data_IF_126133298814
#
_entry.id   IF_126133298814
#
_cell.length_a   1.000
_cell.length_b   1.000
_cell.length_c   1.000
_cell.angle_alpha   90.00
_cell.angle_beta   90.00
_cell.angle_gamma   90.00
#
_symmetry.space_group_name_H-M   'P 1'
#
loop_
_entity.id
_entity.type
_entity.pdbx_description
1 polymer ?
#
# COMPACT_ATOMS: atom_id res chain seq x y z
N UNK A 1 -30.51 -27.58 -17.50
CA UNK A 1 -31.97 -26.55 -18.60
C UNK A 1 -31.34 -25.35 -18.29
N UNK A 2 -30.92 -25.20 -19.97
CA UNK A 2 -30.80 -23.81 -20.24
C UNK A 2 -31.98 -23.27 -20.84
N UNK A 3 -32.28 -22.73 -19.12
CA UNK A 3 -33.61 -21.07 -19.90
C UNK A 3 -33.11 -20.11 -20.67
N UNK A 4 -33.89 -20.21 -21.62
CA UNK A 4 -33.29 -19.17 -22.90
C UNK A 4 -33.53 -17.56 -22.06
N UNK A 5 -32.78 -16.90 -21.59
CA UNK A 5 -32.74 -15.02 -21.47
C UNK A 5 -33.67 -14.51 -22.17
N UNK A 6 -35.19 -14.24 -21.64
CA UNK A 6 -35.99 -13.55 -22.33
C UNK A 6 -35.51 -12.37 -22.25
N UNK A 7 -35.15 -11.91 -23.44
CA UNK A 7 -34.73 -10.62 -23.65
C UNK A 7 -35.93 -9.75 -24.22
N UNK A 8 -35.71 -8.42 -22.93
CA UNK A 8 -37.37 -8.28 -23.43
C UNK A 8 -37.17 -6.63 -24.63
N UNK A 9 -38.41 -6.52 -25.35
CA UNK A 9 -38.26 -5.66 -26.69
C UNK A 9 -37.71 -4.49 -26.61
N UNK A 10 -37.95 -4.36 -25.14
CA UNK A 10 -38.02 -2.51 -25.20
C UNK A 10 -37.15 -2.35 -23.74
N UNK A 11 -36.01 -1.41 -23.18
CA UNK A 11 -35.58 -1.45 -22.56
C UNK A 11 -35.87 0.09 -21.81
N UNK A 12 -36.05 0.48 -20.55
CA UNK A 12 -36.55 1.81 -20.10
C UNK A 12 -35.17 1.93 -19.07
N UNK A 13 -34.56 3.14 -20.18
CA UNK A 13 -33.58 3.49 -19.20
C UNK A 13 -33.87 4.52 -17.88
N UNK A 14 -34.51 4.66 -17.24
CA UNK A 14 -34.46 5.09 -16.08
C UNK A 14 -35.05 4.52 -15.06
N UNK A 15 -35.72 3.23 -15.27
CA UNK A 15 -36.02 2.10 -14.67
C UNK A 15 -34.45 1.59 -13.83
N UNK A 16 -33.36 1.77 -15.34
CA UNK A 16 -32.23 1.18 -14.97
C UNK A 16 -31.32 1.87 -14.00
N UNK A 17 -31.44 3.20 -14.22
CA UNK A 17 -30.71 4.29 -13.54
C UNK A 17 -31.19 3.90 -11.97
N UNK A 18 -32.49 4.09 -11.87
CA UNK A 18 -33.37 3.90 -10.82
C UNK A 18 -32.58 2.45 -9.79
N UNK A 19 -32.44 1.47 -10.28
CA UNK A 19 -32.02 -0.10 -10.13
C UNK A 19 -30.52 0.49 -9.41
N UNK A 20 -29.83 0.96 -10.40
CA UNK A 20 -28.21 1.47 -10.22
C UNK A 20 -28.17 2.59 -9.07
N UNK A 21 -28.68 3.33 -9.07
CA UNK A 21 -28.78 4.26 -7.65
C UNK A 21 -29.53 3.34 -6.59
N UNK A 22 -30.29 2.75 -6.35
CA UNK A 22 -30.00 1.50 -5.31
C UNK A 22 -28.88 0.89 -4.95
N UNK A 23 -28.72 0.20 -5.95
CA UNK A 23 -27.12 -0.38 -5.58
C UNK A 23 -25.84 0.51 -4.91
N UNK A 24 -26.23 1.34 -4.89
CA UNK A 24 -25.03 2.57 -4.91
C UNK A 24 -25.25 2.71 -3.20
N UNK A 25 -26.52 3.02 -3.00
CA UNK A 25 -27.21 2.71 -1.58
C UNK A 25 -26.62 1.98 -0.86
N UNK A 26 -26.70 2.36 0.61
CA UNK A 26 -26.47 1.51 1.69
C UNK A 26 -27.71 0.62 2.23
N UNK A 27 -27.67 -0.61 1.30
CA UNK A 27 -28.31 -2.03 1.65
C UNK A 27 -29.65 -1.70 0.72
N UNK A 28 -29.49 -0.76 -0.08
CA UNK A 28 -30.37 -0.79 -1.33
C UNK A 28 -31.11 -1.21 -2.33
N UNK A 29 -30.60 -2.31 -2.38
CA UNK A 29 -30.64 -3.46 -2.65
C UNK A 29 -31.72 -4.34 -2.20
N UNK A 30 -32.14 -3.76 -0.96
CA UNK A 30 -33.30 -4.57 -0.57
C UNK A 30 -35.26 -3.95 -0.68
N UNK A 31 -34.17 -2.65 -1.46
CA UNK A 31 -35.59 -2.16 -2.13
C UNK A 31 -35.74 -2.76 -3.80
N UNK A 32 -35.06 -3.37 -4.33
CA UNK A 32 -35.20 -4.16 -5.77
C UNK A 32 -35.78 -5.36 -5.79
N UNK A 33 -36.05 -5.74 -6.84
CA UNK A 33 -36.02 -7.52 -7.12
C UNK A 33 -34.90 -8.02 -6.75
N UNK A 34 -34.46 -9.17 -5.81
CA UNK A 34 -33.90 -10.10 -5.39
C UNK A 34 -32.78 -10.73 -7.09
N UNK A 35 -34.49 -11.41 -7.77
CA UNK A 35 -34.15 -11.96 -8.95
C UNK A 35 -33.52 -11.22 -10.31
N UNK A 36 -33.64 -9.83 -10.02
CA UNK A 36 -32.97 -9.12 -10.64
C UNK A 36 -31.49 -8.96 -10.26
N UNK A 37 -31.56 -8.58 -8.92
CA UNK A 37 -29.85 -8.81 -8.16
C UNK A 37 -29.25 -10.02 -8.44
N UNK A 38 -29.68 -11.29 -8.38
CA UNK A 38 -28.87 -12.64 -8.93
C UNK A 38 -28.82 -12.14 -10.79
N UNK A 39 -29.93 -12.17 -11.34
CA UNK A 39 -29.45 -12.19 -12.61
C UNK A 39 -27.93 -11.19 -12.76
N UNK A 40 -27.89 -10.03 -12.38
CA UNK A 40 -27.11 -9.46 -12.56
C UNK A 40 -25.73 -9.88 -12.85
N UNK A 41 -25.61 -10.68 -10.88
CA UNK A 41 -24.92 -11.15 -10.60
C UNK A 41 -24.09 -12.31 -11.13
N UNK A 42 -25.09 -12.78 -11.24
CA UNK A 42 -24.76 -14.55 -12.73
C UNK A 42 -24.19 -13.95 -13.81
N UNK A 43 -24.39 -12.92 -14.50
CA UNK A 43 -23.73 -12.18 -15.16
C UNK A 43 -22.50 -11.53 -15.61
N UNK A 44 -22.37 -10.92 -14.40
CA UNK A 44 -21.24 -10.48 -13.97
C UNK A 44 -20.01 -11.32 -13.50
N UNK A 45 -20.75 -13.03 -12.92
CA UNK A 45 -19.65 -13.92 -12.54
C UNK A 45 -19.20 -14.57 -14.21
N UNK A 46 -20.39 -14.61 -15.20
CA UNK A 46 -20.00 -14.92 -16.52
C UNK A 46 -19.21 -14.00 -17.05
N UNK A 47 -19.04 -12.76 -17.11
CA UNK A 47 -18.32 -12.23 -18.05
C UNK A 47 -16.33 -12.02 -17.08
N UNK A 48 -16.37 -12.34 -15.66
CA UNK A 48 -15.58 -12.30 -14.91
C UNK A 48 -14.99 -13.76 -15.17
N UNK A 49 -15.93 -15.12 -15.49
CA UNK A 49 -14.87 -16.59 -15.84
C UNK A 49 -14.52 -15.96 -17.23
N UNK A 50 -14.90 -15.46 -17.77
CA UNK A 50 -14.32 -15.50 -19.15
C UNK A 50 -13.32 -14.58 -19.90
N UNK A 51 -12.67 -13.59 -18.46
CA UNK A 51 -11.61 -12.94 -19.24
C UNK A 51 -10.45 -13.57 -18.59
N UNK A 52 -9.27 -13.36 -19.27
CA UNK A 52 -8.19 -13.78 -19.40
C UNK A 52 -7.15 -13.20 -17.83
N UNK A 53 -8.01 -13.42 -16.80
CA UNK A 53 -7.33 -12.82 -15.65
C UNK A 53 -5.45 -13.01 -15.60
N UNK A 54 -4.80 -14.19 -15.86
CA UNK A 54 -3.54 -14.75 -15.83
C UNK A 54 -2.82 -14.11 -16.76
N UNK A 55 -2.76 -13.52 -18.13
CA UNK A 55 -2.62 -12.73 -18.61
C UNK A 55 -2.64 -11.18 -18.69
N UNK A 56 -3.69 -10.43 -18.19
CA UNK A 56 -3.98 -9.14 -17.90
C UNK A 56 -3.03 -9.04 -16.29
N UNK A 57 -2.99 -9.80 -15.52
CA UNK A 57 -1.95 -9.85 -14.15
C UNK A 57 -0.33 -9.96 -15.14
N UNK A 58 -0.31 -10.55 -16.22
CA UNK A 58 1.31 -10.50 -16.58
C UNK A 58 1.60 -9.10 -17.29
N UNK A 59 0.35 -8.15 -18.01
CA UNK A 59 0.62 -7.39 -18.34
C UNK A 59 0.39 -6.54 -17.09
N UNK A 60 0.40 -5.94 -16.55
CA UNK A 60 0.48 -5.08 -15.49
C UNK A 60 2.06 -5.32 -14.40
N UNK A 61 1.46 -6.16 -13.77
CA UNK A 61 2.53 -6.90 -12.93
C UNK A 61 3.92 -7.63 -13.94
N UNK A 62 3.72 -8.22 -15.17
CA UNK A 62 5.21 -8.60 -15.54
C UNK A 62 6.05 -7.75 -16.45
N UNK A 63 5.92 -6.23 -16.34
CA UNK A 63 6.85 -5.60 -16.79
C UNK A 63 7.24 -5.48 -18.10
N UNK A 64 6.58 -6.56 -18.94
CA UNK A 64 6.42 -6.48 -20.47
C UNK A 64 5.65 -5.27 -20.86
N UNK A 65 6.15 -4.70 -21.92
CA UNK A 65 5.32 -3.62 -22.44
C UNK A 65 5.12 -4.90 -23.58
N UNK A 66 3.62 -3.90 -23.61
CA UNK A 66 2.30 -4.48 -24.45
C UNK A 66 1.91 -3.72 -25.48
N UNK A 67 1.75 -4.11 -26.50
CA UNK A 67 0.74 -3.30 -28.08
C UNK A 67 -0.44 -2.65 -27.40
N UNK A 68 -0.89 -1.95 -28.09
CA UNK A 68 -1.75 -0.99 -27.60
C UNK A 68 -3.40 -1.65 -27.75
N UNK A 69 -3.54 -1.88 -28.91
CA UNK A 69 -4.40 -2.98 -29.58
C UNK A 69 -4.32 -4.31 -28.80
N UNK A 70 -3.39 -4.79 -27.65
CA UNK A 70 -3.24 -5.85 -26.98
C UNK A 70 -3.51 -5.67 -25.63
N UNK A 71 -4.23 -4.64 -24.96
CA UNK A 71 -4.37 -4.34 -24.03
C UNK A 71 -5.40 -4.78 -23.27
N UNK A 72 -5.29 -5.79 -22.51
CA UNK A 72 -6.79 -5.95 -21.85
C UNK A 72 -7.35 -5.41 -20.79
N UNK A 73 -8.27 -5.02 -21.13
CA UNK A 73 -9.22 -4.14 -20.00
C UNK A 73 -10.29 -5.29 -19.35
N UNK A 74 -10.27 -4.97 -18.28
CA UNK A 74 -11.37 -5.94 -17.49
C UNK A 74 -12.80 -5.56 -17.69
N UNK A 75 -14.10 -6.11 -17.72
CA UNK A 75 -15.24 -5.83 -17.99
C UNK A 75 -15.42 -5.14 -17.21
N UNK A 76 -16.68 -4.08 -18.09
CA UNK A 76 -17.41 -2.85 -17.45
C UNK A 76 -18.57 -3.72 -16.77
N UNK A 77 -18.28 -3.91 -15.16
CA UNK A 77 -19.35 -4.25 -14.49
C UNK A 77 -20.79 -3.45 -14.01
N UNK A 78 -21.76 -3.90 -14.04
CA UNK A 78 -22.67 -2.77 -13.52
C UNK A 78 -22.32 -2.23 -11.68
N UNK A 79 -22.63 -1.48 -11.17
CA UNK A 79 -22.51 -0.93 -9.93
C UNK A 79 -22.37 -1.82 -8.80
N UNK A 80 -21.75 -2.22 -7.99
CA UNK A 80 -21.92 -3.60 -6.55
C UNK A 80 -23.02 -3.25 -5.75
N UNK A 81 -23.88 -3.37 -5.29
CA UNK A 81 -24.85 -2.89 -4.14
C UNK A 81 -23.97 -3.32 -2.95
N UNK A 82 -24.11 -1.49 -2.38
CA UNK A 82 -23.84 -1.72 -1.08
C UNK A 82 -24.67 -2.13 0.04
N UNK A 83 -23.45 -3.16 0.80
CA UNK A 83 -22.18 -2.66 1.11
C UNK A 83 -21.24 -3.71 0.74
N UNK A 84 -21.39 -4.56 -0.10
CA UNK A 84 -20.42 -4.83 -0.81
C UNK A 84 -19.44 -4.45 -1.37
N UNK A 85 -18.34 -4.69 -1.44
CA UNK A 85 -16.98 -4.65 -2.71
C UNK A 85 -17.06 -5.01 -3.65
N UNK A 86 -17.13 -6.68 -4.09
CA UNK A 86 -17.44 -7.11 -5.27
C UNK A 86 -18.96 -7.80 -5.79
N UNK A 87 -19.11 -8.25 -6.84
CA UNK A 87 -19.98 -9.31 -7.07
C UNK A 87 -19.97 -10.26 -6.47
N UNK A 88 -18.62 -11.01 -6.40
CA UNK A 88 -18.55 -12.15 -5.74
C UNK A 88 -19.08 -12.05 -4.65
N UNK A 89 -18.74 -11.33 -3.88
CA UNK A 89 -19.54 -11.19 -2.31
C UNK A 89 -21.02 -11.26 -2.01
N UNK A 90 -21.32 -10.25 -3.26
CA UNK A 90 -22.96 -10.43 -3.55
C UNK A 90 -23.37 -11.82 -3.39
N UNK A 91 -22.94 -12.43 -4.50
CA UNK A 91 -23.44 -13.91 -5.01
C UNK A 91 -23.00 -15.06 -3.64
N UNK A 92 -22.06 -14.64 -3.40
CA UNK A 92 -21.53 -15.54 -2.07
C UNK A 92 -21.77 -15.26 -0.62
N UNK A 93 -22.72 -14.07 -0.61
CA UNK A 93 -23.59 -13.54 0.73
C UNK A 93 -25.05 -13.88 0.36
N UNK A 94 -25.56 -13.49 -0.58
CA UNK A 94 -27.07 -13.42 -0.51
C UNK A 94 -27.95 -14.72 -1.40
N UNK A 95 -26.65 -15.22 -2.29
CA UNK A 95 -27.85 -16.64 -3.29
C UNK A 95 -26.48 -17.65 -3.10
N UNK A 96 -25.42 -17.76 -2.15
CA UNK A 96 -24.43 -18.39 -2.47
C UNK A 96 -24.32 -19.41 -0.97
N UNK A 97 -22.84 -20.13 -0.48
CA UNK A 97 -22.93 -20.96 0.93
C UNK A 97 -22.61 -20.21 1.89
N UNK A 98 -22.96 -18.84 1.42
CA UNK A 98 -22.50 -17.37 2.84
C UNK A 98 -23.58 -17.21 3.20
N UNK A 99 -24.88 -17.41 3.18
CA UNK A 99 -25.81 -16.42 3.55
C UNK A 99 -26.11 -16.73 5.11
N UNK A 100 -25.98 -17.56 5.94
CA UNK A 100 -25.92 -17.59 7.31
C UNK A 100 -24.50 -17.09 8.12
N UNK A 101 -23.74 -16.54 7.35
CA UNK A 101 -22.20 -15.90 8.22
C UNK A 101 -22.58 -14.29 7.56
N UNK A 102 -22.37 -13.97 8.69
CA UNK A 102 -22.66 -12.08 8.73
C UNK A 102 -21.23 -11.67 7.69
N UNK A 103 -21.82 -10.35 6.76
CA UNK A 103 -20.88 -9.51 5.76
C UNK A 103 -20.22 -8.29 6.80
N UNK A 104 -18.53 -8.44 6.93
CA UNK A 104 -17.94 -7.46 7.48
C UNK A 104 -18.52 -7.19 9.02
N UNK A 105 -18.32 -8.13 9.88
CA UNK A 105 -18.43 -8.20 11.09
C UNK A 105 -17.63 -7.08 11.83
N UNK A 106 -17.92 -5.68 12.47
CA UNK A 106 -17.51 -5.02 13.06
C UNK A 106 -16.74 -5.50 14.49
N UNK A 107 -17.57 -5.81 14.93
CA UNK A 107 -16.99 -6.56 15.97
C UNK A 107 -16.33 -7.92 16.06
N UNK A 108 -15.93 -8.37 15.06
CA UNK A 108 -14.81 -9.39 14.88
C UNK A 108 -13.72 -9.05 14.05
N UNK A 109 -12.70 -8.22 14.85
CA UNK A 109 -11.58 -7.34 14.29
C UNK A 109 -10.33 -8.27 15.06
N UNK A 110 -9.13 -9.07 14.00
CA UNK A 110 -8.54 -10.11 14.22
C UNK A 110 -7.33 -9.13 14.86
N UNK A 111 -6.42 -9.02 15.31
CA UNK A 111 -4.86 -8.52 15.17
C UNK A 111 -3.88 -9.53 15.44
N UNK A 112 -2.94 -8.76 14.32
CA UNK A 112 -1.81 -10.00 14.15
C UNK A 112 -0.32 -8.74 14.00
N UNK A 113 0.83 -9.62 13.92
CA UNK A 113 1.96 -8.62 13.78
C UNK A 113 2.60 -9.35 12.87
N UNK A 114 3.45 -8.53 12.10
CA UNK A 114 4.50 -9.20 11.30
C UNK A 114 5.63 -8.60 11.87
N UNK A 115 6.51 -9.71 11.63
CA UNK A 115 8.23 -9.24 12.32
C UNK A 115 9.02 -9.18 11.63
N UNK A 116 9.83 -8.11 11.26
CA UNK A 116 10.97 -8.03 10.22
C UNK A 116 12.53 -7.48 11.13
N UNK A 117 13.82 -8.60 10.44
CA UNK A 117 14.77 -7.83 10.55
C UNK A 117 15.22 -6.45 9.83
N UNK A 118 16.49 -5.84 10.20
CA UNK A 118 17.04 -4.35 9.78
C UNK A 118 18.39 -4.96 9.76
N UNK A 119 19.25 -4.98 8.40
CA UNK A 119 20.09 -5.23 7.68
C UNK A 119 20.74 -3.82 7.62
N UNK A 120 21.19 -2.96 8.47
CA UNK A 120 22.22 -1.90 8.05
C UNK A 120 23.39 -2.12 6.88
N UNK A 121 23.75 -0.76 5.98
CA UNK A 121 24.56 -0.91 5.17
C UNK A 121 26.09 -1.13 5.82
N UNK A 122 26.34 0.08 6.86
CA UNK A 122 26.91 0.12 7.52
C UNK A 122 26.91 0.27 9.24
N UNK A 123 27.83 0.20 10.23
CA UNK A 123 27.85 0.74 11.69
C UNK A 123 29.13 1.28 11.84
N UNK A 124 28.95 2.61 12.98
CA UNK A 124 30.00 3.81 12.83
C UNK A 124 30.74 2.47 14.11
N UNK A 125 32.51 2.38 13.52
CA UNK A 125 33.23 1.60 14.43
C UNK A 125 33.54 2.29 15.50
N UNK A 126 33.52 4.09 16.00
CA UNK A 126 33.41 4.23 17.22
C UNK A 126 32.01 4.43 18.03
N UNK A 127 30.71 3.75 17.29
CA UNK A 127 29.79 3.87 18.58
C UNK A 127 28.77 2.83 17.57
N UNK A 128 28.86 1.83 17.53
CA UNK A 128 27.70 0.79 17.29
C UNK A 128 26.21 1.15 17.21
N UNK A 129 26.25 2.02 18.10
CA UNK A 129 24.48 2.68 18.13
C UNK A 129 24.11 4.13 16.54
N UNK A 130 24.81 4.05 15.71
CA UNK A 130 25.48 5.30 14.59
C UNK A 130 25.72 3.83 13.58
N UNK A 131 24.40 4.35 12.96
CA UNK A 131 24.22 3.98 11.83
C UNK A 131 24.71 4.66 10.21
N UNK A 132 25.32 3.90 9.25
CA UNK A 132 25.39 5.06 7.95
C UNK A 132 24.60 3.92 7.07
N UNK A 133 23.38 4.91 6.10
CA UNK A 133 22.91 3.91 5.01
C UNK A 133 23.11 4.90 3.88
N UNK A 134 23.71 4.31 2.65
CA UNK A 134 23.45 4.75 1.24
C UNK A 134 22.34 4.46 0.43
N UNK A 135 21.66 5.55 -0.08
CA UNK A 135 20.26 5.64 -0.53
C UNK A 135 20.67 6.90 -2.21
N UNK A 136 19.95 6.26 -2.97
CA UNK A 136 19.85 6.62 -4.30
C UNK A 136 18.65 7.22 -3.75
N UNK A 137 17.75 7.08 -3.59
CA UNK A 137 16.14 6.90 -3.55
C UNK A 137 15.51 6.26 -2.03
N UNK A 138 15.06 6.67 -1.22
CA UNK A 138 13.83 6.36 -0.33
C UNK A 138 12.42 6.14 -1.31
N UNK A 139 12.39 4.52 -1.53
CA UNK A 139 10.70 4.69 -2.54
C UNK A 139 9.61 5.08 -2.32
N UNK A 140 9.14 4.40 -1.04
CA UNK A 140 7.56 4.62 -0.70
C UNK A 140 7.73 4.87 0.97
N UNK A 141 6.51 5.05 1.51
CA UNK A 141 6.24 5.45 2.92
C UNK A 141 6.44 3.93 3.93
N UNK A 142 6.60 3.47 3.15
CA UNK A 142 7.02 2.13 3.95
C UNK A 142 8.64 1.96 4.70
N UNK A 143 9.05 2.19 3.53
CA UNK A 143 10.60 2.15 3.43
C UNK A 143 11.20 3.60 4.57
N UNK A 144 10.21 4.44 4.38
CA UNK A 144 10.54 5.51 5.12
C UNK A 144 10.29 5.59 6.67
N UNK A 145 9.21 4.59 6.75
CA UNK A 145 8.73 4.57 8.06
C UNK A 145 9.73 3.54 9.00
N UNK A 146 9.82 2.28 7.98
CA UNK A 146 10.98 1.31 8.31
C UNK A 146 12.29 2.05 9.46
N UNK A 147 13.27 3.16 9.12
CA UNK A 147 14.24 3.69 9.65
C UNK A 147 13.66 3.96 10.60
N UNK A 148 12.58 4.70 10.77
CA UNK A 148 11.73 5.42 11.87
C UNK A 148 11.52 4.57 13.22
N UNK A 149 11.19 3.53 12.67
CA UNK A 149 10.57 2.12 13.72
C UNK A 149 12.07 1.57 14.11
N UNK A 150 13.12 1.50 13.32
CA UNK A 150 14.04 1.16 13.81
C UNK A 150 15.16 1.85 14.27
N UNK A 151 15.24 3.16 14.49
CA UNK A 151 16.01 4.28 15.64
C UNK A 151 15.17 3.95 16.53
N UNK A 152 13.86 4.55 16.47
CA UNK A 152 13.18 4.11 17.85
C UNK A 152 12.88 3.04 18.76
N UNK A 153 13.07 1.88 18.02
CA UNK A 153 13.47 0.65 18.67
C UNK A 153 14.31 -0.03 19.30
N UNK A 154 15.45 0.15 18.56
CA UNK A 154 16.57 0.09 18.55
C UNK A 154 17.76 0.68 19.80
N UNK A 155 16.95 2.35 19.36
CA UNK A 155 18.02 2.98 20.21
C UNK A 155 18.96 3.88 19.31
N UNK A 156 18.73 3.46 17.65
CA UNK A 156 20.52 4.23 16.80
C UNK A 156 19.83 5.34 16.12
N UNK A 157 21.15 5.51 15.84
CA UNK A 157 20.90 7.15 14.84
C UNK A 157 21.42 6.77 13.54
N UNK A 158 20.20 7.34 12.67
CA UNK A 158 20.81 7.26 11.06
C UNK A 158 21.57 8.31 10.58
N UNK A 159 22.34 8.28 9.40
CA UNK A 159 23.24 8.87 8.98
C UNK A 159 23.18 8.59 7.53
N UNK A 160 22.12 9.21 6.48
CA UNK A 160 21.85 9.11 4.91
C UNK A 160 22.79 9.78 4.69
N UNK A 161 23.66 8.57 3.46
CA UNK A 161 24.37 9.11 2.49
C UNK A 161 23.29 8.99 1.47
N UNK A 162 23.24 10.32 0.54
CA UNK A 162 22.72 10.91 -0.78
C UNK A 162 23.34 10.53 -2.04
N UNK A 163 23.05 10.08 -3.41
CA UNK A 163 23.77 10.02 -3.88
C UNK A 163 23.46 11.50 -4.95
N UNK A 164 22.25 12.49 -4.82
CA UNK A 164 22.61 13.88 -4.85
C UNK A 164 21.76 15.11 -4.06
N UNK A 165 22.05 15.93 -4.41
CA UNK A 165 20.99 17.29 -3.20
C UNK A 165 19.70 16.89 -4.30
N UNK A 166 18.61 17.51 -2.90
CA UNK A 166 17.15 18.38 -3.60
C UNK A 166 16.61 16.87 -4.26
N UNK A 167 16.93 15.53 -4.00
CA UNK A 167 15.64 14.51 -4.45
C UNK A 167 14.58 14.44 -3.77
N UNK A 168 13.62 14.58 -4.59
CA UNK A 168 11.92 15.08 -4.23
C UNK A 168 12.13 13.46 -3.61
N UNK A 169 10.75 13.03 -2.20
CA UNK A 169 10.03 12.31 -1.77
C UNK A 169 8.68 11.38 -2.90
N UNK A 170 9.22 10.32 -3.77
CA UNK A 170 8.28 9.99 -4.65
C UNK A 170 6.74 10.08 -3.66
N UNK A 171 6.57 9.84 -2.38
CA UNK A 171 5.48 9.58 -1.54
C UNK A 171 4.75 10.26 -1.44
N UNK A 172 5.29 12.34 -1.18
CA UNK A 172 4.70 13.05 -0.83
C UNK A 172 3.78 13.92 -2.21
N UNK A 173 2.51 14.15 -1.47
CA UNK A 173 1.84 14.85 -2.44
C UNK A 173 2.64 16.55 -2.25
N UNK A 174 2.93 17.35 -3.66
CA UNK A 174 3.03 18.53 -3.51
C UNK A 174 2.64 19.23 -2.59
N UNK A 175 2.86 20.42 -1.88
CA UNK A 175 2.44 21.59 -1.28
C UNK A 175 1.66 22.45 -1.90
N UNK A 176 0.99 23.31 -1.06
CA UNK A 176 -0.03 24.41 -2.28
C UNK A 176 0.87 25.43 -3.28
N UNK A 177 1.77 25.27 -3.17
CA UNK A 177 2.90 26.26 -4.04
C UNK A 177 3.45 25.65 -4.85
N UNK A 178 3.39 24.20 -4.94
CA UNK A 178 3.62 23.16 -6.01
C UNK A 178 5.09 22.37 -5.74
N UNK A 179 5.90 22.97 -4.66
CA UNK A 179 7.11 22.05 -4.13
C UNK A 179 6.91 20.64 -3.49
N UNK A 180 8.02 20.53 -3.65
CA UNK A 180 7.97 18.56 -2.58
C UNK A 180 8.98 18.77 -1.43
N UNK A 181 8.57 17.94 -0.98
CA UNK A 181 9.65 17.40 -0.01
C UNK A 181 10.69 17.30 -0.42
N UNK A 182 11.76 17.29 -0.07
CA UNK A 182 13.00 16.75 -0.21
C UNK A 182 13.71 15.27 0.77
N UNK A 183 14.37 14.30 0.41
CA UNK A 183 15.04 13.81 1.14
C UNK A 183 15.91 14.39 2.59
N UNK A 184 16.21 15.66 2.55
CA UNK A 184 16.79 15.97 3.35
C UNK A 184 16.11 16.46 4.14
N UNK A 185 14.61 17.41 4.04
CA UNK A 185 13.79 18.07 4.45
C UNK A 185 13.02 16.19 5.68
N UNK A 186 12.62 15.71 4.61
CA UNK A 186 12.55 14.35 5.55
C UNK A 186 13.72 13.81 6.45
N UNK A 187 14.87 13.62 6.16
CA UNK A 187 15.46 13.22 7.38
C UNK A 187 15.58 14.64 8.15
N UNK A 188 15.83 15.48 8.34
CA UNK A 188 15.62 16.89 9.13
C UNK A 188 14.62 16.84 9.87
N UNK A 189 13.50 16.69 9.31
CA UNK A 189 12.26 16.23 10.22
C UNK A 189 11.61 15.20 10.62
N UNK A 190 12.28 14.10 10.34
CA UNK A 190 13.01 12.66 11.20
C UNK A 190 13.35 12.41 12.57
N UNK A 191 14.46 13.78 12.51
CA UNK A 191 15.51 13.54 13.35
C UNK A 191 17.00 12.57 12.96
N UNK A 192 17.09 12.38 11.50
CA UNK A 192 18.35 11.81 11.29
C UNK A 192 19.00 12.92 10.78
N UNK A 193 20.28 12.54 10.52
CA UNK A 193 21.59 13.54 9.80
C UNK A 193 21.35 12.71 8.48
N UNK A 194 22.09 13.68 7.54
CA UNK A 194 22.73 13.34 6.22
C UNK A 194 23.74 13.54 5.80
N UNK A 195 24.24 12.93 4.80
CA UNK A 195 25.55 13.55 4.05
C UNK A 195 25.14 13.51 2.64
N UNK A 196 26.54 13.34 1.69
CA UNK A 196 26.51 12.80 0.21
C UNK A 196 27.65 12.25 0.04
N UNK A 197 27.17 11.30 -0.94
CA UNK A 197 28.42 10.64 -1.84
C UNK A 197 29.54 11.09 -2.01
N UNK A 198 30.74 10.57 -1.20
CA UNK A 198 31.83 11.64 -0.75
C UNK A 198 32.24 12.75 -0.62
N UNK A 199 31.31 13.30 0.44
CA UNK A 199 31.69 13.92 2.11
C UNK A 199 31.57 13.36 3.02
N UNK A 200 31.70 12.27 2.57
CA UNK A 200 31.40 11.49 4.12
C UNK A 200 32.93 11.64 5.38
N UNK A 201 33.95 11.72 4.46
CA UNK A 201 35.19 11.92 5.62
C UNK A 201 35.20 13.85 6.43
N UNK A 202 34.42 14.56 5.42
CA UNK A 202 34.51 15.70 5.85
C UNK A 202 32.98 16.07 6.94
N UNK A 203 31.78 14.94 6.62
CA UNK A 203 30.64 14.78 7.70
C UNK A 203 31.55 14.41 8.99
N UNK A 204 32.65 13.25 9.15
CA UNK A 204 33.15 12.87 10.09
C UNK A 204 33.68 13.62 11.00
N UNK A 205 34.44 14.77 10.14
CA UNK A 205 35.14 15.71 10.81
C UNK A 205 34.31 17.24 11.54
N UNK A 206 32.76 16.85 11.20
CA UNK A 206 32.11 17.87 11.62
C UNK A 206 32.20 17.80 13.19
N UNK A 207 31.53 18.88 13.19
CA UNK A 207 31.30 19.15 14.69
C UNK A 207 30.06 17.92 15.81
N UNK A 208 28.96 18.18 14.67
CA UNK A 208 27.82 17.36 14.70
C UNK A 208 28.24 15.71 14.99
N UNK A 209 28.72 15.44 13.94
CA UNK A 209 29.59 13.87 14.14
C UNK A 209 29.96 13.43 15.02
N UNK A 210 31.01 14.16 15.85
CA UNK A 210 32.05 14.00 16.87
C UNK A 210 30.99 14.34 18.02
N UNK A 211 29.72 14.81 18.37
CA UNK A 211 29.46 15.16 19.38
C UNK A 211 27.91 13.60 19.70
N UNK A 212 27.84 13.27 18.23
CA UNK A 212 26.84 12.35 18.03
C UNK A 212 27.60 10.86 19.04
N UNK A 213 28.84 10.54 17.97
CA UNK A 213 29.88 9.45 18.72
C UNK A 213 30.03 9.98 20.28
N UNK A 214 30.04 11.05 20.90
CA UNK A 214 30.32 10.88 22.04
C UNK A 214 29.12 11.10 22.55
N UNK A 215 28.21 11.60 22.26
CA UNK A 215 26.85 11.74 23.45
C UNK A 215 25.53 10.08 23.07
N UNK A 216 25.61 9.97 21.87
CA UNK A 216 24.31 9.84 21.65
C UNK A 216 24.78 7.98 22.18
N UNK A 217 23.75 7.51 22.74
CA UNK A 217 23.36 6.65 23.37
C UNK A 217 24.76 5.99 24.62
N UNK A 218 25.18 7.29 25.18
CA UNK A 218 26.21 6.81 26.09
C UNK A 218 25.77 6.37 27.26
N UNK A 219 24.91 6.39 27.88
CA UNK A 219 24.11 6.04 29.10
C UNK A 219 23.65 4.19 29.29
N UNK A 220 23.81 3.67 27.43
CA UNK A 220 23.09 2.30 27.32
C UNK A 220 24.39 1.33 26.98
N UNK A 221 24.41 0.23 27.51
CA UNK A 221 25.72 -0.98 27.01
C UNK A 221 25.91 -0.70 25.82
N UNK A 222 26.69 -1.35 24.65
CA UNK A 222 26.58 -1.47 23.72
C UNK A 222 25.55 -2.38 22.99
N UNK A 223 25.25 -1.82 21.21
CA UNK A 223 23.95 -2.58 20.84
C UNK A 223 24.30 -3.75 20.68
N UNK A 224 25.67 -4.38 20.03
CA UNK A 224 25.77 -5.17 19.57
C UNK A 224 26.07 -6.78 21.20
N UNK A 225 26.08 -5.92 22.29
CA UNK A 225 25.66 -6.93 23.50
C UNK A 225 24.48 -6.83 23.83
N UNK A 226 23.68 -5.54 23.44
CA UNK A 226 22.09 -5.46 23.75
C UNK A 226 21.35 -7.00 22.95
N UNK A 227 21.64 -6.53 21.74
CA UNK A 227 21.31 -8.24 20.40
C UNK A 227 21.52 -9.55 21.06
N UNK A 228 22.77 -9.78 20.89
CA UNK A 228 23.17 -11.14 21.74
C UNK A 228 22.67 -11.38 23.02
N UNK A 229 21.85 -10.49 24.11
CA UNK A 229 21.43 -11.16 24.96
C UNK A 229 19.99 -11.40 24.81
N UNK A 230 19.33 -11.30 23.93
CA UNK A 230 18.04 -11.69 23.14
C UNK A 230 18.01 -13.01 22.54
#
# INVERSE_FOLDING_TARGET
>A
MTTALNIPELINMGEVMEIRNLFMKMNGYKETDLELVYKTGLACRYAGQKFNWNERNEQVFGRKPVALEDVLFPPELPPVPKPFRSWLEVMATLFGGLRDCEYEPEHYKLSYVTQHTYQPDWVDSLNDRIIWEGKGVIPDLVDARKYKCVAKQNGVHFIFIFQCKNIHCPWVRPRQDGTKMTLEEWCTKAGFDYTYEGEEEEFRKSKRYLDLVKNFGKSQSSLLEQLNKK
#
